data_IF_204782035968
#
_entry.id   IF_204782035968
#
_cell.length_a   1.000
_cell.length_b   1.000
_cell.length_c   1.000
_cell.angle_alpha   90.00
_cell.angle_beta   90.00
_cell.angle_gamma   90.00
#
_symmetry.space_group_name_H-M   'P 1'
#
loop_
_entity.id
_entity.type
_entity.pdbx_description
1 polymer ?
#
# COMPACT_ATOMS: atom_id res chain seq x y z
N UNK A 1 -17.08 -14.68 -40.91
CA UNK A 1 -16.39 -16.17 -40.00
C UNK A 1 -15.49 -14.93 -38.67
N UNK A 2 -16.72 -14.05 -38.01
CA UNK A 2 -15.66 -13.12 -37.14
C UNK A 2 -15.44 -13.70 -35.79
N UNK A 3 -14.30 -13.92 -35.67
CA UNK A 3 -13.31 -14.18 -34.80
C UNK A 3 -13.76 -13.67 -33.65
N UNK A 4 -14.40 -14.26 -32.51
CA UNK A 4 -14.96 -13.59 -31.06
C UNK A 4 -13.75 -13.56 -30.28
N UNK A 5 -12.91 -12.91 -30.77
CA UNK A 5 -11.92 -12.58 -29.82
C UNK A 5 -12.23 -11.33 -29.33
N UNK A 6 -12.96 -11.30 -28.47
CA UNK A 6 -12.93 -9.72 -26.91
C UNK A 6 -12.10 -9.67 -26.98
N UNK A 7 -11.15 -8.22 -27.69
CA UNK A 7 -10.23 -7.48 -27.21
C UNK A 7 -10.16 -7.87 -25.39
N UNK A 8 -8.54 -8.12 -24.88
CA UNK A 8 -8.34 -8.53 -23.34
C UNK A 8 -8.29 -6.82 -23.04
N UNK A 9 -9.47 -6.67 -22.09
CA UNK A 9 -9.20 -5.54 -21.54
C UNK A 9 -7.98 -5.34 -20.00
N UNK A 10 -7.51 -4.23 -20.27
CA UNK A 10 -6.26 -3.88 -19.67
C UNK A 10 -7.12 -3.53 -18.67
N UNK A 11 -6.41 -4.41 -17.23
CA UNK A 11 -6.97 -4.44 -15.73
C UNK A 11 -5.97 -3.02 -15.05
N UNK A 12 -6.91 -2.66 -14.16
CA UNK A 12 -6.16 -1.44 -13.56
C UNK A 12 -6.92 -1.48 -11.80
N UNK A 13 -5.89 -1.40 -10.96
CA UNK A 13 -6.45 -1.61 -9.57
C UNK A 13 -6.02 0.45 -9.45
N UNK A 14 -7.22 0.75 -8.81
CA UNK A 14 -7.28 2.38 -8.35
C UNK A 14 -6.75 2.25 -6.65
N UNK A 15 -6.14 2.37 -5.76
CA UNK A 15 -6.13 2.38 -4.50
C UNK A 15 -6.16 4.18 -3.78
N UNK A 16 -7.05 4.24 -3.19
CA UNK A 16 -7.03 5.97 -2.62
C UNK A 16 -7.94 5.22 -1.29
N UNK A 17 -8.17 6.41 -0.11
CA UNK A 17 -8.93 5.95 1.07
C UNK A 17 -10.00 7.10 0.63
N UNK A 18 -9.72 8.19 0.03
CA UNK A 18 -10.89 9.19 -0.56
C UNK A 18 -11.91 8.33 -1.28
N UNK A 19 -13.06 8.34 -1.05
CA UNK A 19 -14.20 7.60 -1.53
C UNK A 19 -14.41 8.04 -3.12
N UNK A 20 -14.67 9.63 -2.81
CA UNK A 20 -14.47 10.60 -3.85
C UNK A 20 -13.81 10.39 -5.36
N UNK A 21 -12.57 10.31 -4.75
CA UNK A 21 -11.28 10.56 -5.68
C UNK A 21 -11.31 9.24 -6.19
N UNK A 22 -11.27 7.97 -5.33
CA UNK A 22 -11.27 6.51 -6.12
C UNK A 22 -12.09 6.13 -7.07
N UNK A 23 -13.98 6.76 -6.72
CA UNK A 23 -14.96 7.04 -7.71
C UNK A 23 -14.36 7.41 -8.95
N UNK A 24 -14.06 9.02 -8.95
CA UNK A 24 -13.78 9.72 -10.21
C UNK A 24 -12.88 8.81 -10.94
N UNK A 25 -11.45 8.43 -10.48
CA UNK A 25 -10.34 7.60 -11.42
C UNK A 25 -11.12 6.25 -11.80
N UNK A 26 -12.06 5.91 -11.02
CA UNK A 26 -12.36 4.71 -11.75
C UNK A 26 -13.32 4.68 -12.64
N UNK A 27 -14.36 6.34 -12.78
CA UNK A 27 -15.39 6.16 -13.60
C UNK A 27 -14.09 6.63 -14.91
N UNK A 28 -13.22 7.70 -14.52
CA UNK A 28 -12.36 7.89 -15.97
C UNK A 28 -12.07 6.70 -16.90
N UNK A 29 -11.09 6.09 -16.01
CA UNK A 29 -10.67 4.71 -16.67
C UNK A 29 -11.40 3.96 -17.25
N UNK A 30 -12.91 3.44 -16.65
CA UNK A 30 -14.00 2.55 -17.52
C UNK A 30 -14.31 3.34 -18.27
N UNK A 31 -14.03 4.34 -18.78
CA UNK A 31 -14.67 5.45 -19.70
C UNK A 31 -13.87 4.76 -21.51
N UNK A 32 -12.56 5.18 -20.40
CA UNK A 32 -11.35 4.74 -21.69
C UNK A 32 -11.52 3.28 -22.08
N UNK A 33 -12.43 2.39 -21.87
CA UNK A 33 -12.60 0.72 -21.59
C UNK A 33 -11.87 0.12 -20.78
N UNK A 34 -11.04 0.59 -19.40
CA UNK A 34 -10.41 -0.82 -18.93
C UNK A 34 -11.52 -0.99 -18.00
N UNK A 35 -10.26 -2.27 -17.24
CA UNK A 35 -11.07 -2.70 -16.59
C UNK A 35 -10.92 -2.53 -15.12
N UNK A 36 -11.36 -1.70 -13.88
CA UNK A 36 -11.33 -1.17 -12.97
C UNK A 36 -11.65 -2.04 -11.89
N UNK A 37 -10.60 -2.44 -10.77
CA UNK A 37 -10.56 -2.81 -9.86
C UNK A 37 -10.30 -1.59 -8.69
N UNK A 38 -11.26 -1.48 -7.21
CA UNK A 38 -10.87 -0.56 -6.29
C UNK A 38 -10.60 -1.18 -5.08
N UNK A 39 -9.69 -0.35 -4.22
CA UNK A 39 -9.02 -0.39 -3.29
C UNK A 39 -8.61 0.74 -2.01
N UNK A 40 -9.46 0.63 -0.91
CA UNK A 40 -9.35 1.48 0.07
C UNK A 40 -8.02 1.77 0.67
N UNK A 41 -7.35 0.97 0.80
CA UNK A 41 -5.97 0.99 1.26
C UNK A 41 -4.72 0.24 1.01
N UNK A 42 -3.77 -0.36 1.42
CA UNK A 42 -2.43 -1.05 0.66
C UNK A 42 -3.19 -2.57 1.61
N UNK A 43 -3.91 -2.58 2.36
CA UNK A 43 -3.83 -4.30 2.57
C UNK A 43 -5.05 -4.68 1.95
N UNK A 44 -6.01 -3.81 1.43
CA UNK A 44 -7.41 -4.06 0.87
C UNK A 44 -6.89 -4.26 -1.02
N UNK A 45 -6.15 -3.93 -0.64
CA UNK A 45 -5.56 -3.69 -2.21
C UNK A 45 -4.60 -4.99 -2.37
N UNK A 46 -3.55 -5.56 -1.85
CA UNK A 46 -2.61 -6.54 -2.11
C UNK A 46 -3.69 -7.85 -1.74
N UNK A 47 -4.86 -8.01 -0.86
CA UNK A 47 -6.01 -9.05 -1.09
C UNK A 47 -6.20 -8.74 -2.53
N UNK A 48 -6.61 -8.14 -3.18
CA UNK A 48 -7.06 -7.85 -4.28
C UNK A 48 -6.03 -8.75 -5.34
N UNK A 49 -4.66 -8.04 -5.02
CA UNK A 49 -3.71 -8.81 -6.08
C UNK A 49 -3.57 -10.29 -6.00
N UNK A 50 -3.92 -11.17 -4.82
CA UNK A 50 -3.88 -12.52 -4.69
C UNK A 50 -5.25 -12.91 -5.74
N UNK A 51 -6.27 -12.05 -5.76
CA UNK A 51 -6.68 -12.84 -6.78
C UNK A 51 -6.82 -12.37 -8.41
N UNK A 52 -6.28 -11.88 -9.08
CA UNK A 52 -6.31 -10.93 -9.75
C UNK A 52 -5.10 -9.93 -9.95
N UNK A 53 -4.36 -10.45 -10.61
CA UNK A 53 -3.36 -9.28 -10.82
C UNK A 53 -3.53 -7.91 -12.39
N UNK A 54 -3.55 -6.75 -11.84
CA UNK A 54 -3.37 -5.84 -12.83
C UNK A 54 -2.47 -5.72 -13.55
N UNK A 55 -2.86 -4.74 -14.87
CA UNK A 55 -1.61 -4.08 -15.41
C UNK A 55 -0.93 -3.19 -15.04
N UNK A 56 -1.97 -2.11 -14.38
CA UNK A 56 -1.55 -0.70 -13.97
C UNK A 56 -2.05 -1.01 -12.59
N UNK A 57 -1.48 -0.19 -11.53
CA UNK A 57 -1.66 0.54 -9.64
C UNK A 57 -2.08 1.97 -10.43
N UNK A 58 -2.34 2.55 -9.56
CA UNK A 58 -2.97 4.01 -9.40
C UNK A 58 -2.75 3.93 -7.47
N UNK A 59 -2.04 4.43 -7.41
CA UNK A 59 -2.17 4.47 -5.57
C UNK A 59 -2.09 5.61 -5.10
N UNK A 60 -2.55 6.27 -4.15
CA UNK A 60 -2.38 7.50 -3.27
C UNK A 60 -0.80 6.78 -2.50
N UNK A 61 -0.30 8.06 -2.37
CA UNK A 61 0.97 8.02 -0.65
C UNK A 61 0.39 7.70 0.65
N UNK A 62 -0.59 8.83 0.76
CA UNK A 62 -1.37 9.24 1.89
C UNK A 62 -2.31 8.26 2.49
N UNK A 63 -2.11 6.79 2.98
CA UNK A 63 -3.54 6.30 3.41
C UNK A 63 -3.26 5.49 5.04
N UNK A 64 -4.34 5.43 5.44
CA UNK A 64 -4.61 4.58 6.66
C UNK A 64 -4.30 3.32 6.61
N UNK A 65 -4.00 2.59 7.79
CA UNK A 65 -3.28 1.52 8.01
C UNK A 65 -2.14 0.71 7.45
N UNK A 66 -2.13 1.03 5.69
CA UNK A 66 -0.94 0.68 4.93
C UNK A 66 -0.79 1.68 3.85
N UNK A 67 0.17 2.21 4.07
CA UNK A 67 0.49 3.74 3.28
C UNK A 67 0.82 3.09 2.08
N UNK A 68 0.70 4.23 1.05
CA UNK A 68 0.89 3.96 -0.63
C UNK A 68 2.65 3.86 -1.03
N UNK A 69 3.30 3.82 -0.07
CA UNK A 69 5.17 3.74 0.15
C UNK A 69 4.99 1.88 0.43
N UNK A 70 4.70 1.74 1.53
CA UNK A 70 4.47 0.57 2.03
C UNK A 70 4.13 -0.51 0.88
N UNK A 71 3.25 -0.30 0.35
CA UNK A 71 2.22 -0.90 -0.37
C UNK A 71 2.69 -1.11 -1.89
N UNK A 72 3.36 -0.38 -2.51
CA UNK A 72 4.11 0.22 -3.73
C UNK A 72 5.87 -0.45 -3.19
N UNK A 73 6.04 -0.59 -2.10
CA UNK A 73 7.77 -1.31 -1.92
C UNK A 73 7.41 -2.65 -2.55
N UNK A 74 6.23 -3.58 -1.66
CA UNK A 74 5.54 -4.68 -1.71
C UNK A 74 5.43 -5.05 -3.03
N UNK A 75 4.68 -4.08 -3.99
CA UNK A 75 4.40 -4.78 -5.05
C UNK A 75 5.50 -4.45 -5.97
N UNK A 76 6.39 -3.51 -5.90
CA UNK A 76 7.98 -3.56 -6.93
C UNK A 76 8.46 -5.23 -6.37
N UNK A 77 8.93 -5.53 -5.33
CA UNK A 77 9.75 -6.66 -4.93
C UNK A 77 8.69 -7.86 -5.30
N UNK A 78 7.36 -7.46 -5.13
CA UNK A 78 6.84 -8.57 -5.80
C UNK A 78 6.47 -9.56 -6.81
N UNK A 79 5.76 -8.04 -7.64
CA UNK A 79 5.25 -8.14 -8.76
C UNK A 79 5.73 -6.77 -9.67
N UNK A 80 7.22 -6.72 -9.82
CA UNK A 80 7.92 -6.13 -10.84
C UNK A 80 7.23 -6.02 -12.54
N UNK A 81 6.27 -6.94 -12.74
CA UNK A 81 5.36 -6.78 -14.17
C UNK A 81 4.10 -5.89 -14.00
N UNK A 82 4.05 -5.34 -13.02
CA UNK A 82 2.99 -4.39 -12.49
C UNK A 82 3.37 -2.89 -12.50
N UNK A 83 2.78 -2.17 -13.83
CA UNK A 83 3.05 -0.91 -13.97
C UNK A 83 2.78 0.12 -12.59
N UNK A 84 2.85 1.19 -12.34
CA UNK A 84 2.94 1.77 -11.31
C UNK A 84 2.68 3.38 -11.24
N UNK A 85 1.37 3.70 -11.25
CA UNK A 85 1.35 5.33 -10.78
C UNK A 85 1.37 5.68 -9.19
N UNK A 86 2.22 6.27 -9.13
CA UNK A 86 2.04 6.82 -7.34
C UNK A 86 1.00 8.34 -7.78
N UNK A 87 0.23 8.65 -6.68
CA UNK A 87 -0.88 9.55 -6.54
C UNK A 87 -0.56 10.28 -5.33
N UNK A 88 -0.15 11.89 -5.20
CA UNK A 88 -0.89 12.46 -3.68
C UNK A 88 -1.37 13.82 -4.36
N UNK A 89 -1.98 14.26 -2.75
CA UNK A 89 -2.45 15.34 -2.93
C UNK A 89 -1.53 16.38 -2.17
N UNK A 90 -0.77 15.52 -1.24
CA UNK A 90 0.10 16.34 0.04
C UNK A 90 1.88 16.72 -1.12
N UNK A 91 1.87 16.00 -1.96
CA UNK A 91 3.05 16.56 -3.01
C UNK A 91 2.81 17.23 -4.66
N UNK A 92 3.61 17.65 -4.83
CA UNK A 92 3.69 18.62 -6.01
C UNK A 92 4.08 17.71 -7.00
N UNK A 93 3.85 18.43 -7.92
CA UNK A 93 5.02 16.88 -9.51
C UNK A 93 5.86 17.56 -9.12
N UNK A 94 6.91 18.80 -8.79
CA UNK A 94 8.35 18.94 -8.58
C UNK A 94 8.82 18.52 -7.15
N UNK A 95 7.99 18.33 -6.18
CA UNK A 95 8.66 17.86 -5.22
C UNK A 95 8.44 16.45 -5.06
N UNK A 96 8.64 15.31 -5.65
CA UNK A 96 8.25 13.78 -5.74
C UNK A 96 8.69 13.64 -4.65
N UNK A 97 8.65 12.84 -3.50
CA UNK A 97 9.84 12.06 -2.45
C UNK A 97 11.07 11.33 -3.29
N UNK A 98 11.65 11.09 -2.63
CA UNK A 98 12.41 10.33 -3.13
C UNK A 98 12.79 8.90 -2.52
N UNK A 99 12.56 8.00 -3.36
CA UNK A 99 12.33 6.32 -3.24
C UNK A 99 11.02 6.50 -3.28
N UNK A 100 10.41 7.02 -3.83
CA UNK A 100 8.70 6.59 -4.26
C UNK A 100 9.25 5.49 -5.54
N UNK A 101 8.99 4.71 -5.52
CA UNK A 101 9.25 3.36 -6.89
C UNK A 101 8.05 3.07 -7.94
N UNK A 102 8.03 4.72 -8.41
CA UNK A 102 6.47 4.62 -9.07
C UNK A 102 6.55 4.71 -10.67
N UNK A 103 6.25 4.64 -11.84
CA UNK A 103 6.95 4.85 -13.24
C UNK A 103 6.43 6.10 -13.53
N UNK A 104 5.12 6.62 -12.65
CA UNK A 104 4.85 7.88 -12.93
C UNK A 104 4.10 8.43 -11.56
N UNK A 105 4.22 9.54 -11.32
CA UNK A 105 3.56 10.70 -10.50
C UNK A 105 2.71 11.44 -10.59
N UNK A 106 1.67 11.56 -10.06
CA UNK A 106 0.24 12.48 -10.69
C UNK A 106 0.05 12.86 -9.22
N UNK A 107 -0.05 15.04 -9.53
CA UNK A 107 -0.61 15.46 -8.39
C UNK A 107 -1.62 15.71 -8.56
N UNK A 108 -2.62 15.09 -7.57
CA UNK A 108 -3.92 15.61 -7.75
C UNK A 108 -3.84 17.33 -7.49
N UNK A 109 -4.82 17.37 -7.89
CA UNK A 109 -5.59 18.71 -7.81
C UNK A 109 -4.35 19.94 -8.21
N UNK A 110 -3.29 19.56 -8.78
CA UNK A 110 -2.45 20.13 -9.61
C UNK A 110 -1.94 19.83 -11.67
N UNK A 111 -2.47 18.33 -11.66
CA UNK A 111 -2.28 17.68 -12.94
C UNK A 111 -3.42 17.68 -13.38
N UNK A 112 -3.71 17.95 -15.15
CA UNK A 112 -4.78 17.80 -15.62
C UNK A 112 -4.95 15.96 -15.76
N UNK A 113 -6.40 15.68 -15.48
CA UNK A 113 -6.49 13.99 -15.62
C UNK A 113 -6.58 13.15 -16.73
N UNK A 114 -6.34 14.17 -17.91
CA UNK A 114 -5.75 13.98 -19.07
C UNK A 114 -4.39 13.54 -19.14
N UNK A 115 -3.80 14.07 -18.26
CA UNK A 115 -2.31 13.49 -18.09
C UNK A 115 -1.69 11.91 -17.91
N UNK A 116 -2.73 11.81 -16.36
CA UNK A 116 -2.77 10.86 -16.19
C UNK A 116 -3.54 9.59 -17.03
N UNK A 117 -4.44 9.74 -17.70
CA UNK A 117 -4.67 9.29 -18.93
C UNK A 117 -3.98 8.54 -19.89
N UNK A 118 -3.21 9.58 -20.36
CA UNK A 118 -2.06 9.51 -20.91
C UNK A 118 -0.88 8.37 -20.66
N UNK A 119 -0.82 8.62 -19.43
CA UNK A 119 0.24 7.96 -18.73
C UNK A 119 0.23 6.45 -18.24
N UNK A 120 -1.34 6.27 -18.30
CA UNK A 120 -1.64 5.06 -18.33
C UNK A 120 -1.79 4.12 -19.16
N UNK A 121 -1.84 4.60 -20.70
CA UNK A 121 -2.24 4.09 -21.74
C UNK A 121 -0.49 4.18 -22.09
N UNK A 122 0.41 4.55 -22.03
CA UNK A 122 1.93 4.82 -21.86
C UNK A 122 2.92 3.36 -21.58
N UNK A 123 2.32 3.36 -19.96
CA UNK A 123 2.25 2.10 -19.26
C UNK A 123 2.21 1.14 -19.93
N UNK A 124 0.58 0.88 -20.24
CA UNK A 124 0.32 -0.44 -20.92
C UNK A 124 0.95 -1.04 -21.92
N UNK A 125 1.13 0.34 -22.89
CA UNK A 125 2.18 0.08 -23.98
C UNK A 125 3.38 -0.49 -23.82
N UNK A 126 4.31 0.30 -22.67
CA UNK A 126 5.75 -0.36 -22.47
C UNK A 126 5.95 -1.40 -21.52
N UNK A 127 5.10 -2.03 -21.08
CA UNK A 127 5.45 -2.77 -19.62
C UNK A 127 6.19 -3.46 -19.69
N UNK A 128 5.96 -4.78 -21.30
CA UNK A 128 6.94 -5.35 -21.38
C UNK A 128 8.37 -5.02 -20.96
N UNK A 129 8.99 -3.78 -21.33
CA UNK A 129 10.22 -3.32 -21.47
C UNK A 129 10.65 -3.21 -20.52
N UNK A 130 9.61 -2.34 -19.10
CA UNK A 130 10.15 -2.48 -17.85
C UNK A 130 9.95 -3.13 -16.74
N UNK A 131 9.54 -4.52 -17.01
CA UNK A 131 9.07 -5.59 -15.73
C UNK A 131 10.75 -6.25 -15.97
N UNK A 132 11.71 -6.01 -16.71
CA UNK A 132 12.74 -6.39 -16.90
C UNK A 132 13.80 -5.39 -16.06
N UNK A 133 13.79 -4.37 -16.00
CA UNK A 133 14.76 -3.33 -15.31
C UNK A 133 14.43 -2.92 -13.74
N UNK A 134 13.16 -3.34 -13.65
CA UNK A 134 12.62 -3.42 -11.91
C UNK A 134 12.54 -4.69 -11.01
N UNK A 135 13.08 -5.47 -11.79
CA UNK A 135 13.53 -6.70 -10.52
C UNK A 135 14.81 -6.97 -10.10
N UNK A 136 16.04 -5.81 -10.21
CA UNK A 136 17.14 -6.13 -9.95
C UNK A 136 16.88 -4.51 -8.70
N UNK A 137 16.33 -3.98 -8.49
CA UNK A 137 16.26 -2.82 -7.56
C UNK A 137 14.93 -3.21 -6.39
N UNK A 138 15.93 -3.16 -5.29
CA UNK A 138 15.77 -3.40 -4.00
C UNK A 138 15.25 -1.96 -3.25
N UNK A 139 13.86 -1.87 -3.18
CA UNK A 139 13.84 -0.30 -2.52
C UNK A 139 13.62 -0.57 -1.32
N UNK A 140 13.92 0.81 -0.09
CA UNK A 140 13.37 0.60 0.75
C UNK A 140 12.04 1.26 1.01
N UNK A 141 10.95 0.42 2.31
CA UNK A 141 9.59 0.78 2.48
C UNK A 141 9.94 2.48 3.05
N UNK A 142 9.36 3.18 2.81
CA UNK A 142 8.67 4.62 3.41
C UNK A 142 7.68 4.32 4.28
N UNK A 143 8.03 4.84 5.58
CA UNK A 143 7.17 4.14 6.87
C UNK A 143 6.66 5.94 8.19
N UNK A 144 5.64 6.66 7.64
CA UNK A 144 5.70 8.02 8.15
C UNK A 144 5.89 7.02 9.93
N UNK A 145 5.95 8.03 10.97
CA UNK A 145 6.22 8.27 12.09
C UNK A 145 4.98 7.99 12.74
N UNK A 146 4.83 6.68 13.75
CA UNK A 146 3.45 5.85 13.96
C UNK A 146 2.92 6.60 15.15
N UNK A 147 3.80 7.30 15.99
CA UNK A 147 3.83 7.52 17.57
C UNK A 147 4.79 7.25 18.26
N UNK A 148 3.89 7.46 19.73
CA UNK A 148 5.19 6.67 20.97
C UNK A 148 4.40 5.86 22.07
N UNK A 149 4.73 4.67 22.37
CA UNK A 149 4.41 3.83 22.79
C UNK A 149 4.07 4.02 24.71
N UNK A 150 3.51 2.93 25.43
CA UNK A 150 3.16 3.59 26.49
C UNK A 150 4.19 4.25 27.60
N UNK A 151 5.31 3.72 27.16
CA UNK A 151 6.77 4.45 27.66
C UNK A 151 7.09 5.93 27.39
N UNK A 152 6.06 6.52 25.91
CA UNK A 152 7.02 7.57 25.82
C UNK A 152 8.22 7.45 24.40
N UNK A 153 8.27 6.15 24.23
CA UNK A 153 9.41 5.68 22.78
C UNK A 153 8.82 6.13 21.66
N UNK A 154 9.50 6.92 20.69
CA UNK A 154 8.45 6.59 19.22
C UNK A 154 9.06 5.01 18.90
N UNK A 155 7.83 4.85 18.18
CA UNK A 155 7.62 3.86 17.16
C UNK A 155 7.43 4.27 15.78
N UNK A 156 7.65 2.97 15.13
CA UNK A 156 6.81 3.07 13.48
C UNK A 156 6.77 1.61 13.03
N UNK A 157 5.47 1.12 12.45
CA UNK A 157 5.27 -0.25 12.15
C UNK A 157 6.09 -0.75 10.71
N UNK A 158 6.51 -1.56 10.48
CA UNK A 158 7.28 -1.98 9.81
C UNK A 158 6.19 -3.07 9.09
N UNK A 159 6.52 -3.19 7.66
CA UNK A 159 5.61 -4.34 6.62
C UNK A 159 6.47 -4.86 6.06
N UNK A 160 7.12 -6.22 6.65
CA UNK A 160 7.94 -7.00 5.61
C UNK A 160 7.41 -7.31 4.26
N UNK A 161 8.44 -6.92 3.35
CA UNK A 161 8.01 -7.27 1.87
C UNK A 161 8.16 -8.83 1.34
N UNK A 162 9.05 -9.41 2.50
CA UNK A 162 9.09 -11.04 2.38
C UNK A 162 7.54 -11.96 2.50
N UNK A 163 7.24 -11.87 3.48
CA UNK A 163 5.87 -12.16 4.75
C UNK A 163 5.00 -11.66 4.83
N UNK A 164 4.98 -10.39 4.48
CA UNK A 164 3.97 -9.42 4.47
C UNK A 164 3.12 -9.15 6.08
N UNK A 165 3.75 -10.03 6.89
CA UNK A 165 3.43 -9.55 8.39
C UNK A 165 3.94 -7.90 8.92
N UNK A 166 3.48 -7.20 9.41
CA UNK A 166 3.30 -6.36 10.31
C UNK A 166 4.09 -6.55 11.81
N UNK A 167 5.15 -5.43 11.93
CA UNK A 167 5.34 -5.52 13.48
C UNK A 167 6.16 -3.87 13.73
N UNK A 168 5.93 -3.60 15.18
CA UNK A 168 6.36 -2.32 15.40
C UNK A 168 8.19 -2.34 15.56
N UNK A 169 8.91 -1.43 15.42
CA UNK A 169 10.06 -1.04 15.76
C UNK A 169 10.25 0.19 16.45
N UNK A 170 11.03 0.25 17.70
CA UNK A 170 11.06 1.38 18.57
C UNK A 170 12.13 1.79 17.62
N UNK A 171 12.01 3.50 17.31
CA UNK A 171 13.23 3.84 16.94
C UNK A 171 13.79 4.98 18.08
N UNK A 172 15.17 4.87 17.67
CA UNK A 172 16.18 5.43 19.36
C UNK A 172 15.95 6.84 18.43
N UNK A 173 16.75 7.30 17.46
CA UNK A 173 17.55 8.03 16.21
C UNK A 173 16.53 8.50 15.41
N UNK A 174 16.74 10.02 15.55
CA UNK A 174 16.34 11.20 14.69
C UNK A 174 16.83 11.04 13.51
N UNK A 175 16.57 9.97 12.34
CA UNK A 175 17.69 9.69 11.68
C UNK A 175 17.20 10.37 10.36
N UNK A 176 17.63 11.28 9.62
CA UNK A 176 17.31 12.03 8.69
C UNK A 176 17.24 11.23 7.36
N UNK A 177 16.00 10.86 6.73
CA UNK A 177 16.31 10.48 5.48
C UNK A 177 17.27 9.40 4.61
N UNK A 178 18.03 8.67 5.52
CA UNK A 178 18.70 7.69 5.82
C UNK A 178 18.09 5.83 5.46
N UNK A 179 18.51 5.60 4.43
CA UNK A 179 18.36 4.03 4.51
C UNK A 179 18.66 3.22 5.68
N UNK A 180 17.77 3.11 6.60
CA UNK A 180 18.15 2.02 7.30
C UNK A 180 17.62 0.50 7.05
N UNK A 181 18.55 -0.39 8.31
CA UNK A 181 17.49 -1.77 7.83
C UNK A 181 17.93 -2.19 9.33
N UNK A 182 16.37 -3.61 9.06
CA UNK A 182 16.27 -4.33 10.47
C UNK A 182 15.74 -5.57 9.67
N UNK A 183 16.12 -6.40 10.80
CA UNK A 183 15.39 -8.00 10.40
C UNK A 183 13.97 -8.28 10.72
N UNK A 184 13.57 -9.05 9.85
CA UNK A 184 11.60 -9.38 9.95
C UNK A 184 11.77 -10.08 11.22
N UNK A 185 11.21 -9.90 12.27
CA UNK A 185 10.62 -10.78 13.31
C UNK A 185 10.35 -11.94 13.00
N UNK A 186 9.21 -12.09 11.61
CA UNK A 186 8.81 -13.17 11.42
C UNK A 186 9.05 -14.64 10.45
N UNK A 187 10.17 -13.38 10.09
CA UNK A 187 11.22 -14.28 8.81
C UNK A 187 12.77 -14.25 8.63
N UNK A 188 13.05 -13.55 9.50
CA UNK A 188 14.63 -13.04 9.60
C UNK A 188 15.04 -12.66 8.11
N UNK A 189 14.55 -12.37 7.33
CA UNK A 189 14.58 -11.35 6.13
C UNK A 189 14.77 -9.78 6.59
N UNK A 190 16.27 -9.24 6.15
CA UNK A 190 16.44 -7.86 5.98
C UNK A 190 15.21 -7.02 5.48
N UNK A 191 14.93 -6.22 6.13
CA UNK A 191 13.79 -5.11 5.50
C UNK A 191 14.44 -3.50 5.81
N UNK A 192 14.65 -2.95 4.68
CA UNK A 192 15.15 -1.72 4.25
C UNK A 192 13.86 -0.32 4.27
N UNK A 193 13.98 0.54 5.36
CA UNK A 193 13.13 1.31 5.33
C UNK A 193 13.67 2.47 5.40
N UNK A 194 13.06 3.64 5.43
CA UNK A 194 13.03 5.30 5.50
C UNK A 194 12.29 6.00 6.30
N UNK A 195 12.55 6.47 7.06
CA UNK A 195 11.32 7.32 8.13
C UNK A 195 11.48 8.64 7.23
N UNK A 196 10.01 8.66 7.23
CA UNK A 196 9.11 10.29 7.00
C UNK A 196 8.92 10.97 7.82
N UNK A 197 9.97 11.85 7.96
CA UNK A 197 9.05 13.25 9.44
C UNK A 197 8.13 14.33 9.23
N UNK A 198 8.13 14.26 7.78
CA UNK A 198 7.47 15.29 7.17
C UNK A 198 5.85 14.90 7.60
N UNK A 199 5.16 13.49 7.47
CA UNK A 199 4.07 13.40 7.45
C UNK A 199 4.12 13.36 9.07
N UNK A 200 3.67 14.02 10.38
CA UNK A 200 2.92 14.13 11.29
C UNK A 200 1.53 13.51 11.10
N UNK A 201 1.22 12.32 11.27
CA UNK A 201 -0.33 11.63 11.72
C UNK A 201 -0.58 12.17 12.54
N UNK A 202 -1.67 13.70 12.41
CA UNK A 202 -2.16 14.68 13.51
C UNK A 202 -3.44 13.86 14.00
N UNK A 203 -3.29 12.56 14.09
CA UNK A 203 -4.09 12.20 14.81
C UNK A 203 -4.41 10.52 15.12
N UNK A 204 -4.29 9.69 16.60
CA UNK A 204 -4.43 8.61 16.97
C UNK A 204 -5.31 8.06 15.97
N UNK A 205 -5.03 6.40 15.39
CA UNK A 205 -6.08 6.20 15.13
C UNK A 205 -7.13 5.77 16.51
N UNK A 206 -7.97 5.91 16.29
CA UNK A 206 -9.49 5.63 17.53
C UNK A 206 -8.99 4.12 18.09
N UNK A 207 -8.85 4.16 19.05
CA UNK A 207 -8.43 2.56 19.59
C UNK A 207 -9.62 1.92 19.78
N UNK A 208 -9.40 0.39 18.40
CA UNK A 208 -9.99 -0.59 18.41
C UNK A 208 -10.31 -1.31 20.01
N UNK A 209 -10.66 -1.07 20.47
CA UNK A 209 -11.06 -2.06 21.97
C UNK A 209 -11.22 -2.84 21.34
N UNK A 210 -10.36 -4.15 21.93
CA UNK A 210 -10.35 -5.40 21.43
C UNK A 210 -11.18 -5.91 22.75
N UNK A 211 -12.55 -5.95 22.10
CA UNK A 211 -13.55 -7.07 22.49
C UNK A 211 -13.45 -8.51 22.39
N UNK A 212 -12.47 -8.83 23.21
CA UNK A 212 -12.32 -10.00 23.15
C UNK A 212 -13.49 -10.68 24.27
N UNK A 213 -14.60 -11.35 23.81
CA UNK A 213 -15.29 -12.18 24.36
C UNK A 213 -14.18 -13.92 24.86
N UNK A 214 -14.09 -13.90 25.89
CA UNK A 214 -13.70 -14.97 26.75
C UNK A 214 -14.75 -15.90 26.58
N UNK A 215 -14.83 -16.99 25.73
CA UNK A 215 -15.04 -18.67 25.64
C UNK A 215 -15.76 -18.67 26.98
N UNK A 216 -16.88 -19.00 27.30
CA UNK A 216 -17.42 -19.05 28.69
C UNK A 216 -17.19 -20.67 29.02
N UNK A 217 -16.52 -20.55 30.25
CA UNK A 217 -17.01 -22.08 30.08
C UNK A 217 -17.20 -22.37 31.45
N UNK A 218 -19.02 -22.84 30.54
CA UNK A 218 -19.92 -23.69 31.77
C UNK A 218 -19.46 -24.86 31.96
N UNK A 219 -18.94 -25.11 33.19
CA UNK A 219 -18.77 -26.11 33.93
C UNK A 219 -19.48 -26.01 35.20
N UNK A 220 -20.75 -26.98 34.39
CA UNK A 220 -22.18 -27.10 35.77
C UNK A 220 -21.40 -28.14 36.82
N UNK A 221 -21.17 -27.29 38.22
CA UNK A 221 -20.31 -28.29 39.48
C UNK A 221 -21.86 -29.01 39.92
N UNK A 222 -22.60 -29.99 39.31
CA UNK A 222 -23.65 -30.94 40.67
C UNK A 222 -23.05 -31.07 41.92
N UNK A 223 -23.25 -30.57 42.92
CA UNK A 223 -22.93 -31.76 43.96
C UNK A 223 -24.04 -32.02 44.31
N UNK A 224 -23.85 -33.56 44.48
CA UNK A 224 -24.25 -34.51 45.18
C UNK A 224 -24.06 -34.68 46.37
N UNK A 225 -25.17 -34.12 47.46
CA UNK A 225 -25.08 -34.32 49.00
C UNK A 225 -25.70 -35.85 48.78
N UNK A 226 -24.78 -36.97 49.79
CA UNK A 226 -25.69 -38.13 50.31
C UNK A 226 -25.04 -38.63 51.64
N UNK A 227 -25.78 -39.36 52.15
CA UNK A 227 -26.53 -38.75 53.75
C UNK A 227 -25.84 -39.07 54.65
#
# INVERSE_FOLDING_TARGET
MDDGSRPLKHRILVVDDEESVRMVFARLLQREGYEVATAENGFDALLKLKHSLPDVIISDLNMPKMSGFEFLSVVRRRFPQISVVASSGAYGSKAVPTGVLADVFFAKGQDDPKALMNSVADLIRTSAARARTHQEESAPVWIPRNGKDSNGIPYIVITCTECLRSFPLNVTKEDNSEVLETLCLFCSNTVKYIIDFSLSVTSPPKALSPSIRAPGTGVSSRLLANP
#
